data_IF_321319341742
#
_entry.id   IF_321319341742
#
_cell.length_a   1.000
_cell.length_b   1.000
_cell.length_c   1.000
_cell.angle_alpha   90.00
_cell.angle_beta   90.00
_cell.angle_gamma   90.00
#
_symmetry.space_group_name_H-M   'P 1'
#
loop_
_entity.id
_entity.type
_entity.pdbx_description
1 polymer ?
#
# COMPACT_ATOMS: atom_id res chain seq x y z
N UNK A 1 7.43 -12.92 -0.38
CA UNK A 1 6.11 -12.23 0.73
C UNK A 1 6.27 -11.83 2.00
N UNK A 2 7.32 -12.65 2.99
CA UNK A 2 7.73 -12.34 4.11
C UNK A 2 9.08 -11.63 4.43
N UNK A 3 9.73 -10.94 3.52
CA UNK A 3 10.77 -9.80 3.46
C UNK A 3 10.14 -8.95 3.22
N UNK A 4 9.33 -8.60 2.52
CA UNK A 4 8.55 -7.38 2.37
C UNK A 4 7.27 -7.04 3.80
N UNK A 5 6.88 -8.33 4.10
CA UNK A 5 6.31 -7.86 5.37
C UNK A 5 6.66 -7.35 6.82
N UNK A 6 8.30 -7.84 6.74
CA UNK A 6 9.25 -7.35 7.71
C UNK A 6 9.85 -6.34 7.03
N UNK A 7 9.65 -6.05 6.06
CA UNK A 7 10.07 -4.21 5.80
C UNK A 7 8.98 -3.35 6.03
N UNK A 8 7.49 -3.81 5.69
CA UNK A 8 6.74 -3.00 6.14
C UNK A 8 6.46 -2.43 7.94
N UNK A 9 6.60 -3.70 8.44
CA UNK A 9 7.01 -3.44 9.87
C UNK A 9 7.87 -2.66 10.60
N UNK A 10 8.52 -2.82 10.14
CA UNK A 10 9.98 -2.05 10.21
C UNK A 10 10.05 -0.19 9.93
N UNK A 11 9.03 -0.28 8.58
CA UNK A 11 9.08 0.94 8.19
C UNK A 11 7.70 1.41 9.57
N UNK A 12 6.98 0.96 9.68
CA UNK A 12 5.98 1.19 10.44
C UNK A 12 6.07 1.52 11.55
N UNK A 13 6.81 0.75 12.17
CA UNK A 13 7.67 1.36 13.85
C UNK A 13 8.48 2.77 13.53
N UNK A 14 8.87 2.75 12.46
CA UNK A 14 9.83 3.52 12.47
C UNK A 14 8.92 5.22 12.11
N UNK A 15 7.87 5.01 11.38
CA UNK A 15 7.30 6.08 10.87
C UNK A 15 5.90 6.42 12.60
N UNK A 16 6.27 5.64 12.96
CA UNK A 16 5.33 5.62 14.55
C UNK A 16 6.46 6.32 15.40
N UNK A 17 7.41 6.06 15.85
CA UNK A 17 8.49 7.12 16.08
C UNK A 17 8.64 8.12 15.79
N UNK A 18 8.76 8.42 14.08
CA UNK A 18 9.22 9.94 13.89
C UNK A 18 7.02 10.72 13.55
N UNK A 19 6.22 10.25 13.84
CA UNK A 19 4.65 10.50 13.56
C UNK A 19 4.71 10.98 15.20
N UNK A 20 5.13 10.33 15.89
CA UNK A 20 4.58 10.81 17.66
C UNK A 20 4.58 12.10 17.80
N UNK A 21 5.86 13.23 17.70
CA UNK A 21 6.02 14.53 17.73
C UNK A 21 4.46 15.26 16.91
N UNK A 22 4.41 14.70 15.67
CA UNK A 22 3.61 15.51 14.64
C UNK A 22 2.23 15.42 15.37
N UNK A 23 1.95 14.24 15.75
CA UNK A 23 0.54 13.91 16.08
C UNK A 23 0.56 14.40 17.66
N UNK A 24 1.16 14.53 18.07
CA UNK A 24 1.39 14.75 20.13
C UNK A 24 0.92 16.35 19.91
N UNK A 25 0.62 16.78 19.28
CA UNK A 25 1.22 18.79 18.84
C UNK A 25 -0.30 18.80 17.79
N UNK A 26 -0.90 17.80 17.59
CA UNK A 26 -2.33 17.90 17.12
C UNK A 26 -3.00 17.63 18.40
N UNK A 27 -3.13 16.26 18.73
CA UNK A 27 -3.79 15.88 20.18
C UNK A 27 -3.29 16.45 21.15
N UNK A 28 -2.57 17.11 21.69
CA UNK A 28 -2.66 18.00 22.65
C UNK A 28 -3.63 18.95 22.76
N UNK A 29 -3.58 19.29 21.46
CA UNK A 29 -4.63 20.89 21.16
C UNK A 29 -5.95 19.93 21.50
N UNK A 30 -6.35 19.09 20.79
CA UNK A 30 -7.49 18.60 21.00
C UNK A 30 -7.96 17.80 22.22
N UNK A 31 -7.13 17.22 22.89
CA UNK A 31 -6.90 17.00 24.27
C UNK A 31 -6.89 17.76 25.56
N UNK A 32 -6.24 19.18 25.52
CA UNK A 32 -6.16 19.73 26.63
C UNK A 32 -8.06 20.41 26.18
N UNK A 33 -8.83 20.35 25.28
CA UNK A 33 -10.04 20.65 25.33
C UNK A 33 -11.30 19.66 25.77
N UNK A 34 -10.67 18.56 26.41
CA UNK A 34 -11.01 17.13 26.29
C UNK A 34 -11.02 16.79 27.53
N UNK A 35 -10.05 17.29 28.37
CA UNK A 35 -9.55 16.96 29.62
C UNK A 35 -9.53 15.53 29.89
N UNK A 36 -8.68 14.93 29.05
CA UNK A 36 -8.78 13.52 28.99
C UNK A 36 -7.10 13.04 29.17
N UNK A 37 -6.91 11.94 29.35
CA UNK A 37 -5.47 11.69 30.34
C UNK A 37 -4.87 11.22 29.18
N UNK A 38 -3.47 12.30 29.40
CA UNK A 38 -2.40 11.67 28.14
C UNK A 38 -2.02 10.74 27.69
N UNK A 39 -1.71 9.97 28.64
CA UNK A 39 -1.46 8.45 28.26
C UNK A 39 -2.69 7.44 27.13
N UNK A 40 -3.70 8.19 27.33
CA UNK A 40 -4.93 7.34 26.28
C UNK A 40 -4.47 8.15 24.77
N UNK A 41 -4.44 9.28 25.23
CA UNK A 41 -4.15 10.49 23.58
C UNK A 41 -2.93 9.80 23.09
N UNK A 42 -1.69 8.74 23.92
CA UNK A 42 -0.36 9.10 23.07
C UNK A 42 -0.46 7.22 22.60
N UNK A 43 -1.17 6.59 23.12
CA UNK A 43 -1.73 5.21 22.52
C UNK A 43 -2.41 5.17 21.22
N UNK A 44 -4.06 5.97 21.49
CA UNK A 44 -4.55 6.28 19.85
C UNK A 44 -4.22 7.01 19.25
N UNK A 45 -3.33 8.14 19.41
CA UNK A 45 -2.02 8.78 17.93
C UNK A 45 -1.20 7.70 17.64
N UNK A 46 -0.83 7.05 18.24
CA UNK A 46 0.06 5.96 17.45
C UNK A 46 -0.41 4.70 16.70
N UNK A 47 -1.86 4.09 17.16
CA UNK A 47 -2.45 3.89 16.76
C UNK A 47 -3.21 4.34 15.22
N UNK A 48 -3.32 5.33 15.31
CA UNK A 48 -4.36 6.07 14.34
C UNK A 48 -3.22 6.41 12.95
N UNK A 49 -2.10 6.69 13.52
CA UNK A 49 -0.85 6.77 12.38
C UNK A 49 -0.45 5.80 11.83
N UNK A 50 -0.43 4.77 12.59
CA UNK A 50 0.32 3.61 12.18
C UNK A 50 -0.61 2.91 11.29
N UNK A 51 -1.77 3.12 11.67
CA UNK A 51 -3.26 2.49 10.40
C UNK A 51 -3.18 2.96 9.11
N UNK A 52 -2.96 4.59 9.34
CA UNK A 52 -3.41 5.41 8.19
C UNK A 52 -2.37 5.07 6.79
N UNK A 53 -1.18 5.09 7.76
CA UNK A 53 0.44 5.07 6.86
C UNK A 53 0.12 3.89 6.29
N UNK A 54 -0.26 2.58 6.63
CA UNK A 54 0.14 1.09 6.56
C UNK A 54 -0.84 1.15 5.24
N UNK A 55 -1.96 1.41 5.85
CA UNK A 55 -3.20 1.44 4.86
C UNK A 55 -2.69 2.43 3.59
N UNK A 56 -2.19 3.61 3.32
CA UNK A 56 -1.74 4.23 2.39
C UNK A 56 -0.10 3.73 2.00
N UNK A 57 0.01 2.96 2.43
CA UNK A 57 2.00 2.73 2.12
C UNK A 57 0.84 0.97 1.31
N UNK A 58 0.67 0.20 2.06
CA UNK A 58 -0.69 -0.82 1.27
C UNK A 58 -1.25 -0.53 -0.50
N UNK A 59 -1.95 0.49 0.05
CA UNK A 59 -2.74 0.89 -1.32
C UNK A 59 -1.80 1.40 -2.31
N UNK A 60 -1.37 2.48 -1.95
CA UNK A 60 -0.65 3.18 -2.90
C UNK A 60 0.89 2.34 -3.48
N UNK A 61 1.42 1.44 -2.43
CA UNK A 61 2.48 0.63 -2.94
C UNK A 61 2.33 -0.88 -3.38
N UNK A 62 1.22 -1.22 -3.07
CA UNK A 62 1.10 -2.55 -3.58
C UNK A 62 -0.12 -2.60 -4.53
N UNK A 63 -1.08 -2.29 -3.91
CA UNK A 63 -2.47 -2.46 -4.86
C UNK A 63 -2.66 -1.91 -5.89
N UNK A 64 -2.37 -0.34 -5.89
CA UNK A 64 -2.64 0.08 -6.89
C UNK A 64 -1.59 0.03 -7.82
N UNK A 65 -0.36 -0.08 -7.94
CA UNK A 65 0.50 -0.50 -9.17
C UNK A 65 -0.14 -2.18 -9.39
N UNK A 66 -0.55 -2.99 -8.77
CA UNK A 66 -1.37 -4.57 -9.00
C UNK A 66 -2.39 -4.41 -10.01
N UNK A 67 -3.21 -3.45 -8.96
CA UNK A 67 -4.90 -3.10 -10.37
C UNK A 67 -4.03 -2.46 -11.55
N UNK A 68 -3.22 -1.48 -11.72
CA UNK A 68 -2.90 -1.15 -12.77
C UNK A 68 -2.56 -1.85 -13.57
N UNK A 69 -0.87 -3.12 -13.02
CA UNK A 69 -0.68 -3.78 -13.89
C UNK A 69 -1.81 -5.58 -14.11
N UNK A 70 -2.51 -5.55 -13.39
CA UNK A 70 -4.21 -6.30 -14.11
C UNK A 70 -4.73 -5.70 -15.03
N UNK A 71 -5.25 -4.60 -14.67
CA UNK A 71 -6.12 -3.85 -16.00
C UNK A 71 -5.32 -3.90 -17.54
N UNK A 72 -4.08 -3.71 -17.11
CA UNK A 72 -3.02 -4.33 -18.62
C UNK A 72 -2.88 -5.35 -19.10
N UNK A 73 -3.43 -6.19 -18.47
CA UNK A 73 -3.46 -7.76 -18.56
C UNK A 73 -4.33 -8.04 -19.85
N UNK A 74 -5.48 -7.35 -19.45
CA UNK A 74 -5.72 -7.46 -21.18
C UNK A 74 -5.38 -7.10 -22.51
N UNK A 75 -4.81 -6.04 -22.25
CA UNK A 75 -4.01 -5.21 -23.33
C UNK A 75 -3.12 -5.97 -23.40
N UNK A 76 -2.41 -6.62 -23.31
CA UNK A 76 -1.08 -7.65 -23.28
C UNK A 76 -1.19 -8.81 -23.90
N UNK A 77 -2.67 -9.43 -23.18
CA UNK A 77 -3.29 -10.64 -24.15
C UNK A 77 -3.59 -10.73 -25.23
N UNK A 78 -4.41 -9.25 -25.49
CA UNK A 78 -4.65 -9.09 -26.81
C UNK A 78 -3.59 -8.27 -27.81
N UNK A 79 -2.54 -8.04 -27.13
CA UNK A 79 -1.32 -7.85 -28.15
C UNK A 79 -0.92 -9.00 -28.49
N UNK A 80 -0.28 -10.18 -27.76
CA UNK A 80 0.06 -11.47 -27.56
C UNK A 80 -0.60 -12.38 -28.53
N UNK A 81 -2.19 -12.17 -28.28
CA UNK A 81 -2.81 -12.91 -29.85
C UNK A 81 -2.98 -12.67 -31.03
N UNK A 82 -2.62 -11.36 -31.62
CA UNK A 82 -2.41 -11.32 -32.88
C UNK A 82 -0.97 -11.71 -33.37
N UNK A 83 0.08 -11.86 -32.75
CA UNK A 83 1.11 -12.40 -33.31
C UNK A 83 0.95 -14.10 -33.15
N UNK A 84 0.86 -14.39 -32.24
CA UNK A 84 0.48 -16.20 -32.25
C UNK A 84 -0.76 -16.53 -33.37
N UNK A 85 -1.59 -16.03 -33.68
CA UNK A 85 -2.44 -16.08 -34.57
C UNK A 85 -1.70 -15.84 -35.88
N UNK A 86 -0.86 -15.24 -36.18
CA UNK A 86 0.07 -15.01 -37.33
C UNK A 86 1.09 -15.98 -37.53
N UNK A 87 1.62 -16.23 -36.35
CA UNK A 87 2.45 -17.52 -36.04
C UNK A 87 1.83 -19.32 -36.46
N UNK A 88 0.59 -19.50 -35.60
CA UNK A 88 -0.22 -20.48 -36.43
C UNK A 88 -0.44 -20.65 -37.61
N UNK A 89 -1.41 -19.00 -38.14
CA UNK A 89 -1.42 -19.17 -39.75
C UNK A 89 0.05 -19.82 -40.29
N UNK A 90 0.94 -19.10 -40.14
CA UNK A 90 1.92 -19.48 -40.61
C UNK A 90 2.35 -20.65 -40.65
N UNK A 91 2.25 -21.87 -39.39
CA UNK A 91 2.85 -22.66 -39.57
C UNK A 91 1.47 -23.96 -39.55
N UNK A 92 0.07 -23.71 -39.85
CA UNK A 92 -0.31 -24.36 -40.23
C UNK A 92 -0.26 -25.19 -41.12
N UNK A 93 0.54 -24.85 -42.35
CA UNK A 93 0.54 -25.87 -43.36
C UNK A 93 1.83 -26.91 -42.95
N UNK A 94 2.48 -27.10 -41.57
CA UNK A 94 3.37 -27.64 -40.85
C UNK A 94 2.79 -28.79 -39.91
N UNK A 95 1.38 -28.24 -39.70
CA UNK A 95 0.71 -29.07 -38.50
C UNK A 95 -0.51 -29.78 -39.15
#
# INVERSE_FOLDING_TARGET
LSACQLGITVTALGIGWFGKPALKQMFDTLFVNLNISTQLADIFAVILVFLLITFLHVVIGELAPKTFAIQKAEQVSLFVAKPLIFFYRMAFPFI
#
